data_IF_387782714108
#
_entry.id   IF_387782714108
#
_cell.length_a   1.000
_cell.length_b   1.000
_cell.length_c   1.000
_cell.angle_alpha   90.00
_cell.angle_beta   90.00
_cell.angle_gamma   90.00
#
_symmetry.space_group_name_H-M   'P 1'
#
loop_
_entity.id
_entity.type
_entity.pdbx_description
1 polymer ?
#
# COMPACT_ATOMS: atom_id res chain seq x y z
N UNK A 1 24.70 -7.74 12.44
CA UNK A 1 24.34 -5.95 12.39
C UNK A 1 23.12 -6.48 12.52
N UNK A 2 22.85 -5.48 13.66
CA UNK A 2 21.09 -5.42 13.90
C UNK A 2 20.65 -4.20 13.00
N UNK A 3 19.70 -4.82 12.38
CA UNK A 3 19.12 -4.17 11.14
C UNK A 3 17.43 -3.37 11.29
N UNK A 4 17.13 -2.38 11.40
CA UNK A 4 15.68 -1.80 11.78
C UNK A 4 14.91 -1.55 10.32
N UNK A 5 14.53 -2.53 10.00
CA UNK A 5 13.39 -2.20 8.93
C UNK A 5 11.95 -1.85 9.23
N UNK A 6 11.48 -0.58 8.11
CA UNK A 6 10.13 0.37 8.75
C UNK A 6 9.76 1.04 7.67
N UNK A 7 8.46 1.10 7.64
CA UNK A 7 7.46 2.04 6.55
C UNK A 7 7.16 3.03 6.77
N UNK A 8 6.51 3.60 5.66
CA UNK A 8 5.74 4.60 6.29
C UNK A 8 3.85 4.33 5.88
N UNK A 9 3.15 4.81 6.68
CA UNK A 9 1.60 3.49 7.23
C UNK A 9 1.14 3.43 5.92
N UNK A 10 1.33 3.56 4.98
CA UNK A 10 0.59 3.36 3.61
C UNK A 10 1.20 1.82 3.08
N UNK A 11 1.85 0.90 4.08
CA UNK A 11 2.30 -0.13 3.37
C UNK A 11 1.19 -1.00 4.14
N UNK A 12 -0.14 -0.86 4.78
CA UNK A 12 -1.28 -1.19 5.01
C UNK A 12 -1.07 -2.81 5.78
N UNK A 13 0.62 -3.04 6.67
CA UNK A 13 0.46 -4.02 7.23
C UNK A 13 -0.30 -4.07 8.24
N UNK A 14 -1.28 -5.24 8.76
CA UNK A 14 -1.30 -6.04 9.89
C UNK A 14 -0.60 -5.79 11.40
N UNK A 15 -1.16 -4.93 12.58
CA UNK A 15 -0.34 -5.30 13.82
C UNK A 15 0.23 -6.43 14.30
N UNK A 16 -0.58 -7.70 13.66
CA UNK A 16 0.45 -8.81 13.83
C UNK A 16 1.76 -9.02 13.06
N UNK A 17 1.85 -8.29 12.00
CA UNK A 17 3.04 -8.54 10.87
C UNK A 17 3.75 -7.85 11.23
N UNK A 18 3.29 -6.38 11.69
CA UNK A 18 4.32 -5.53 12.24
C UNK A 18 4.80 -5.68 13.64
N UNK A 19 4.33 -6.76 14.20
CA UNK A 19 4.85 -6.86 15.71
C UNK A 19 5.80 -8.46 15.40
N UNK A 20 5.30 -9.31 14.57
CA UNK A 20 5.86 -10.40 14.29
C UNK A 20 7.23 -10.09 13.44
N UNK A 21 7.17 -9.10 12.22
CA UNK A 21 8.80 -9.19 12.05
C UNK A 21 9.73 -7.66 12.10
N UNK A 22 8.65 -6.56 13.53
CA UNK A 22 9.52 -5.54 14.40
C UNK A 22 9.63 -5.04 13.20
N UNK A 23 8.54 -4.41 12.52
CA UNK A 23 8.61 -3.39 11.01
C UNK A 23 8.44 -2.12 12.51
N UNK A 24 9.13 -1.03 11.84
CA UNK A 24 8.82 0.50 12.30
C UNK A 24 7.86 1.45 11.56
N UNK A 25 6.80 1.65 12.00
CA UNK A 25 5.98 2.28 11.55
C UNK A 25 6.26 3.88 11.50
N UNK A 26 6.25 5.01 10.30
CA UNK A 26 6.11 6.49 10.36
C UNK A 26 4.63 6.67 9.87
N UNK A 27 3.50 7.64 10.68
CA UNK A 27 2.41 7.99 9.97
C UNK A 27 2.54 8.66 9.27
N UNK A 28 1.59 8.50 8.22
CA UNK A 28 0.95 10.41 7.17
C UNK A 28 -0.04 10.48 8.41
N UNK A 29 -0.73 11.92 7.81
CA UNK A 29 -1.08 12.63 8.35
C UNK A 29 -2.49 13.07 7.58
N UNK A 30 -3.56 12.67 9.03
CA UNK A 30 -5.27 12.80 7.98
C UNK A 30 -5.64 14.28 8.46
N UNK A 31 -5.64 15.38 7.14
CA UNK A 31 -6.52 16.03 8.00
C UNK A 31 -8.16 15.99 7.65
N UNK A 32 -9.27 16.24 8.89
CA UNK A 32 -9.98 15.95 8.73
C UNK A 32 -10.90 17.04 9.98
N UNK A 33 -11.77 18.12 8.80
CA UNK A 33 -12.44 18.85 9.38
C UNK A 33 -11.77 19.97 9.92
N UNK A 34 -10.00 20.02 9.33
CA UNK A 34 -9.16 21.20 10.13
C UNK A 34 -8.59 20.65 11.27
N UNK A 35 -8.36 19.44 12.03
CA UNK A 35 -7.66 18.10 12.45
C UNK A 35 -6.83 17.74 11.84
N UNK A 36 -5.50 17.39 12.64
CA UNK A 36 -4.63 17.07 11.73
C UNK A 36 -4.77 15.28 12.48
N UNK A 37 -4.61 14.31 12.36
CA UNK A 37 -4.72 13.15 12.67
C UNK A 37 -3.55 12.28 12.38
N UNK A 38 -3.04 11.49 12.87
CA UNK A 38 -1.95 10.57 12.26
C UNK A 38 -2.33 9.35 12.06
N UNK A 39 -2.10 8.76 10.84
CA UNK A 39 -2.97 7.98 9.97
C UNK A 39 -2.42 6.31 10.87
N UNK A 40 -3.82 5.44 11.16
CA UNK A 40 -4.09 4.34 11.96
C UNK A 40 -3.16 4.66 13.61
N UNK A 41 -3.14 5.89 14.34
CA UNK A 41 -2.96 5.66 15.22
C UNK A 41 -4.00 6.54 16.11
N UNK A 42 -4.85 7.71 15.32
CA UNK A 42 -5.43 8.76 15.68
C UNK A 42 -7.01 8.78 14.95
N UNK A 43 -7.12 8.17 14.41
CA UNK A 43 -8.28 8.20 13.47
C UNK A 43 -8.02 6.60 12.47
N UNK A 44 -9.23 6.38 12.40
CA UNK A 44 -9.41 4.68 11.61
C UNK A 44 -10.22 4.94 10.26
N UNK A 45 -9.80 4.36 9.29
CA UNK A 45 -10.64 4.22 7.94
C UNK A 45 -12.35 4.53 7.92
N UNK A 46 -13.25 3.81 9.15
CA UNK A 46 -14.17 3.81 9.11
C UNK A 46 -14.81 5.52 9.34
N UNK A 47 -14.12 5.88 10.50
CA UNK A 47 -14.41 7.59 10.87
C UNK A 47 -14.26 8.37 9.70
N UNK A 48 -13.26 8.23 8.82
CA UNK A 48 -13.45 8.52 7.22
C UNK A 48 -14.61 8.73 6.21
N UNK A 49 -15.24 6.98 6.29
CA UNK A 49 -15.94 6.89 5.33
C UNK A 49 -17.25 7.51 6.26
N UNK A 50 -17.61 7.36 7.21
CA UNK A 50 -19.11 8.29 7.93
C UNK A 50 -18.77 9.59 7.83
N UNK A 51 -17.80 10.15 8.52
CA UNK A 51 -17.19 11.89 7.43
C UNK A 51 -17.51 12.66 6.19
N UNK A 52 -17.31 11.61 5.45
CA UNK A 52 -17.53 11.90 3.79
C UNK A 52 -19.05 11.43 3.75
N UNK A 53 -19.86 10.65 4.13
CA UNK A 53 -21.01 10.41 4.29
C UNK A 53 -21.90 11.15 4.85
N UNK A 54 -21.85 11.55 5.80
CA UNK A 54 -22.28 12.86 6.86
C UNK A 54 -22.51 14.53 6.11
N UNK A 55 -21.37 14.17 4.77
CA UNK A 55 -21.60 15.39 3.70
C UNK A 55 -20.65 16.60 4.35
N UNK A 56 -19.76 16.55 5.42
CA UNK A 56 -19.03 17.51 5.74
C UNK A 56 -18.20 17.86 5.09
N UNK A 57 -17.48 16.92 4.22
CA UNK A 57 -16.35 17.01 3.22
C UNK A 57 -15.83 15.83 2.91
N UNK A 58 -14.22 16.06 2.72
CA UNK A 58 -13.56 14.70 2.41
C UNK A 58 -12.39 14.94 3.67
N UNK A 59 -11.85 13.85 3.78
CA UNK A 59 -9.98 13.93 4.43
C UNK A 59 -9.39 14.06 3.36
N UNK A 60 -8.18 14.89 3.56
CA UNK A 60 -6.84 15.30 2.79
C UNK A 60 -6.03 14.29 3.90
N UNK A 61 -5.17 13.95 2.90
CA UNK A 61 -3.56 13.25 3.33
C UNK A 61 -2.48 14.16 3.09
N UNK A 62 -1.93 14.08 4.35
CA UNK A 62 -0.03 14.48 4.32
C UNK A 62 0.54 13.97 4.58
N UNK A 63 1.92 13.93 3.57
CA UNK A 63 3.26 13.39 4.13
C UNK A 63 3.80 13.65 5.23
N UNK A 64 4.73 12.57 5.47
CA UNK A 64 5.40 12.91 7.15
C UNK A 64 6.66 13.46 6.32
N UNK A 65 7.01 14.46 7.37
CA UNK A 65 7.73 15.94 7.13
C UNK A 65 9.31 15.25 7.32
N UNK A 66 10.08 16.07 7.15
CA UNK A 66 11.53 16.04 7.19
C UNK A 66 11.78 15.75 8.92
N UNK A 67 11.28 16.35 9.45
CA UNK A 67 11.52 16.65 10.98
C UNK A 67 11.13 15.55 11.53
N UNK A 68 10.08 14.78 11.57
CA UNK A 68 9.16 13.73 11.95
C UNK A 68 10.37 12.25 11.40
N UNK A 69 10.49 12.45 10.30
CA UNK A 69 11.50 11.69 10.08
C UNK A 69 12.91 11.53 10.25
N UNK A 70 13.74 12.72 10.63
CA UNK A 70 15.21 12.53 11.14
C UNK A 70 14.78 11.99 13.20
N UNK A 71 13.20 12.40 13.41
CA UNK A 71 13.31 11.55 15.34
C UNK A 71 13.19 10.40 14.67
N UNK A 72 12.48 9.94 13.70
CA UNK A 72 12.48 8.51 14.03
C UNK A 72 13.81 7.80 13.56
N UNK A 73 14.30 8.47 12.51
CA UNK A 73 15.42 7.67 12.09
C UNK A 73 16.63 7.84 13.47
N UNK A 74 16.77 9.15 14.08
CA UNK A 74 17.77 8.84 15.27
C UNK A 74 17.43 8.11 16.26
N UNK A 75 16.10 7.44 16.55
CA UNK A 75 15.29 6.56 17.74
C UNK A 75 15.85 5.46 17.20
N UNK A 76 15.78 4.96 15.86
CA UNK A 76 16.32 3.88 15.11
C UNK A 76 17.50 3.59 15.34
N UNK A 77 18.46 4.52 15.48
CA UNK A 77 20.18 4.16 15.70
C UNK A 77 20.20 4.16 16.69
N UNK A 78 19.88 4.88 17.87
CA UNK A 78 19.81 4.52 19.36
C UNK A 78 20.06 2.74 19.28
N UNK A 79 19.35 1.99 19.03
CA UNK A 79 19.54 0.36 18.94
C UNK A 79 19.65 -0.42 17.57
N UNK A 80 19.56 0.21 16.99
CA UNK A 80 20.14 -0.46 15.04
C UNK A 80 21.27 0.16 14.67
N UNK A 81 21.89 -0.89 13.75
CA UNK A 81 23.01 -0.61 13.65
C UNK A 81 23.31 -0.16 12.00
N UNK A 82 21.83 -0.32 11.24
CA UNK A 82 21.18 -0.10 10.27
C UNK A 82 19.79 0.35 10.26
N UNK A 83 19.08 1.30 8.89
CA UNK A 83 18.02 1.14 8.74
C UNK A 83 17.61 1.19 7.27
N UNK A 84 16.24 0.56 7.41
CA UNK A 84 15.95 0.28 5.75
C UNK A 84 14.49 0.66 6.03
N UNK A 85 14.35 2.06 5.28
CA UNK A 85 12.97 2.56 5.02
C UNK A 85 12.66 2.81 3.72
N UNK A 86 10.78 1.76 3.87
CA UNK A 86 10.09 1.64 2.91
C UNK A 86 8.83 2.88 2.79
N UNK A 87 9.41 3.82 2.00
CA UNK A 87 8.19 4.62 1.66
C UNK A 87 7.07 4.20 0.13
N UNK A 88 5.69 5.33 0.12
CA UNK A 88 4.93 4.79 -0.82
C UNK A 88 5.68 5.84 -2.06
N UNK A 89 4.97 5.59 -3.33
CA UNK A 89 5.72 6.09 -4.31
C UNK A 89 6.17 7.26 -4.46
N UNK A 90 7.17 7.96 -4.81
CA UNK A 90 7.26 9.52 -4.90
C UNK A 90 6.62 10.13 -5.90
N UNK A 91 5.77 9.40 -6.86
CA UNK A 91 4.76 9.89 -7.77
C UNK A 91 3.33 10.05 -6.99
N UNK A 92 3.34 9.38 -5.63
CA UNK A 92 1.84 9.58 -5.01
C UNK A 92 2.60 10.99 -3.79
N UNK A 93 3.38 10.55 -2.88
CA UNK A 93 4.10 11.74 -1.88
C UNK A 93 4.82 12.36 -1.91
N UNK A 94 5.17 12.93 -1.52
CA UNK A 94 6.83 13.70 -0.63
C UNK A 94 7.14 12.83 0.21
N UNK A 95 6.59 11.67 0.74
CA UNK A 95 7.40 10.73 1.54
C UNK A 95 8.15 10.64 1.38
N UNK A 96 8.89 10.05 0.15
CA UNK A 96 9.95 9.32 -0.15
C UNK A 96 11.55 10.61 -0.28
N UNK A 97 11.01 11.54 -1.07
CA UNK A 97 12.04 12.75 -0.91
C UNK A 97 12.06 13.58 0.35
N UNK A 98 11.39 13.74 1.06
CA UNK A 98 11.48 13.52 2.90
C UNK A 98 12.37 13.39 3.40
N UNK A 99 12.32 11.75 3.41
CA UNK A 99 12.42 10.51 4.45
C UNK A 99 14.34 10.55 3.43
N UNK A 100 14.36 10.81 2.37
CA UNK A 100 15.70 10.92 1.68
C UNK A 100 16.57 12.21 2.07
N UNK A 101 16.05 13.22 2.96
CA UNK A 101 16.50 14.25 3.16
C UNK A 101 17.05 14.24 4.17
N UNK A 102 15.66 14.09 5.08
CA UNK A 102 16.65 13.03 6.58
C UNK A 102 17.61 12.39 6.93
N UNK A 103 17.56 11.48 5.96
CA UNK A 103 18.37 9.73 6.19
C UNK A 103 19.74 10.48 6.04
N UNK A 104 20.11 11.97 5.05
CA UNK A 104 21.24 12.20 4.90
C UNK A 104 22.20 12.65 5.75
N UNK A 105 21.27 12.86 7.22
CA UNK A 105 22.10 12.95 8.60
C UNK A 105 22.84 11.76 8.85
N UNK A 106 22.42 10.60 8.57
CA UNK A 106 22.77 9.22 9.25
C UNK A 106 23.27 8.19 8.33
N UNK A 107 24.92 7.91 9.03
CA UNK A 107 25.01 6.48 8.15
C UNK A 107 24.22 5.39 8.21
N UNK A 108 24.59 4.56 7.39
CA UNK A 108 23.71 3.64 7.46
C UNK A 108 21.77 3.21 7.03
N UNK A 109 21.44 4.73 6.71
CA UNK A 109 20.03 4.94 6.56
C UNK A 109 20.30 4.50 5.29
N UNK A 110 19.26 3.34 4.80
CA UNK A 110 18.58 3.15 3.06
C UNK A 110 17.27 3.63 2.86
N UNK A 111 16.63 4.95 2.35
CA UNK A 111 15.39 5.38 1.92
C UNK A 111 15.24 4.45 0.46
N UNK A 112 14.18 3.39 0.45
CA UNK A 112 13.59 2.86 -0.73
C UNK A 112 12.13 3.43 -1.40
N UNK A 113 12.32 4.03 -2.41
CA UNK A 113 10.94 4.05 -2.84
C UNK A 113 10.32 3.23 -3.58
N UNK A 114 9.31 2.46 -3.07
CA UNK A 114 8.67 1.32 -3.19
C UNK A 114 8.36 1.59 -5.03
N UNK A 115 7.77 2.24 -5.38
CA UNK A 115 7.01 2.58 -6.66
C UNK A 115 6.17 1.80 -7.01
N UNK A 116 5.19 1.98 -5.52
CA UNK A 116 3.97 1.18 -5.42
C UNK A 116 3.30 2.10 -3.95
N UNK A 117 1.98 1.86 -3.83
CA UNK A 117 1.40 2.08 -2.53
C UNK A 117 0.69 0.87 -1.81
N UNK A 118 0.30 0.70 -0.64
CA UNK A 118 -0.32 -0.25 -0.10
C UNK A 118 0.20 -1.71 0.28
N UNK A 119 0.24 -2.69 0.40
CA UNK A 119 0.86 -4.05 0.49
C UNK A 119 1.50 -4.11 -0.94
N UNK A 120 1.84 -3.68 -1.82
CA UNK A 120 2.60 -3.59 -2.54
C UNK A 120 3.95 -3.31 -2.16
N UNK A 121 4.18 -1.72 -1.08
CA UNK A 121 5.28 -1.39 -0.01
C UNK A 121 5.14 -3.00 0.42
N UNK A 122 4.15 -3.30 1.42
CA UNK A 122 4.60 -4.59 2.28
C UNK A 122 5.40 -5.97 1.78
N UNK A 123 4.95 -6.29 0.48
CA UNK A 123 5.66 -7.38 -0.43
C UNK A 123 7.28 -6.95 -0.15
N UNK A 124 7.92 -5.48 -0.22
CA UNK A 124 9.16 -5.35 -0.06
C UNK A 124 9.56 -5.53 1.27
N UNK A 125 8.59 -4.66 2.28
CA UNK A 125 9.24 -4.66 3.82
C UNK A 125 9.10 -5.87 4.31
N UNK A 126 8.42 -7.30 3.68
CA UNK A 126 8.73 -8.61 4.27
C UNK A 126 9.87 -9.08 3.92
N UNK A 127 9.77 -9.37 2.52
CA UNK A 127 11.22 -9.57 1.82
C UNK A 127 12.34 -9.03 2.70
N UNK A 128 12.51 -7.61 3.06
CA UNK A 128 13.59 -7.42 3.08
C UNK A 128 13.63 -7.34 4.47
N UNK A 129 12.82 -7.52 5.55
CA UNK A 129 12.80 -8.14 7.13
C UNK A 129 13.57 -9.81 7.21
N UNK A 130 13.11 -10.73 6.19
CA UNK A 130 13.58 -11.99 5.85
C UNK A 130 15.05 -12.04 5.79
N UNK A 131 15.48 -11.25 4.65
CA UNK A 131 16.79 -11.38 4.57
C UNK A 131 17.74 -10.23 5.78
N UNK A 132 17.28 -9.53 6.22
CA UNK A 132 18.00 -9.02 7.49
C UNK A 132 17.97 -9.39 8.86
N UNK A 133 17.01 -11.22 8.74
CA UNK A 133 17.19 -11.85 9.86
C UNK A 133 18.29 -13.01 9.67
N UNK A 134 18.38 -13.12 8.13
CA UNK A 134 19.61 -14.15 7.73
C UNK A 134 20.87 -13.49 7.23
N UNK A 135 20.82 -12.29 8.27
CA UNK A 135 21.96 -11.15 8.48
C UNK A 135 22.75 -11.02 6.93
N UNK A 136 21.80 -10.15 6.13
CA UNK A 136 22.42 -10.37 4.64
C UNK A 136 22.70 -8.66 4.81
N UNK A 137 23.40 -7.91 4.01
CA UNK A 137 24.07 -6.81 4.22
C UNK A 137 23.12 -5.95 3.96
N UNK A 138 22.66 -4.62 4.15
CA UNK A 138 21.73 -3.57 4.70
C UNK A 138 21.55 -3.36 3.37
N UNK A 139 23.16 -2.43 2.85
CA UNK A 139 22.91 -2.01 1.43
C UNK A 139 22.82 -2.98 0.17
N UNK A 140 23.25 -3.97 0.36
CA UNK A 140 22.47 -5.28 -0.86
C UNK A 140 21.53 -5.16 -0.54
N UNK A 141 20.41 -5.45 0.40
CA UNK A 141 19.13 -5.53 0.73
C UNK A 141 18.36 -4.39 0.17
N UNK A 142 18.71 -3.42 0.02
CA UNK A 142 18.47 -2.13 0.02
C UNK A 142 18.27 -2.20 -1.30
N UNK A 143 19.21 -2.50 -1.70
CA UNK A 143 19.34 -2.67 -3.50
C UNK A 143 18.68 -3.48 -4.62
N UNK A 144 18.24 -4.73 -3.57
CA UNK A 144 17.44 -5.60 -4.23
C UNK A 144 15.94 -5.29 -4.27
N UNK A 145 15.72 -4.81 -3.37
CA UNK A 145 14.68 -4.27 -2.93
C UNK A 145 13.83 -3.14 -3.69
N UNK A 146 14.76 -2.62 -4.36
CA UNK A 146 14.71 -1.38 -5.58
C UNK A 146 14.53 -1.74 -6.89
N UNK A 147 14.83 -3.20 -7.21
CA UNK A 147 14.68 -3.94 -8.22
C UNK A 147 13.87 -4.65 -8.04
N UNK A 148 13.00 -5.34 -7.29
CA UNK A 148 11.78 -5.87 -6.83
C UNK A 148 10.88 -5.63 -7.06
N UNK A 149 10.81 -3.94 -6.41
CA UNK A 149 9.77 -2.64 -6.86
C UNK A 149 9.33 -2.47 -8.29
N UNK A 150 10.06 -3.14 -8.81
CA UNK A 150 9.73 -3.16 -10.57
C UNK A 150 9.08 -4.43 -11.09
N UNK A 151 8.98 -5.37 -10.03
CA UNK A 151 8.07 -6.83 -10.14
C UNK A 151 6.59 -7.08 -9.82
N UNK A 152 6.67 -5.88 -8.59
CA UNK A 152 5.73 -5.65 -7.69
C UNK A 152 4.53 -5.64 -8.70
N UNK A 153 3.84 -6.40 -8.72
CA UNK A 153 2.19 -5.97 -9.28
C UNK A 153 1.03 -5.56 -8.52
N UNK A 154 0.60 -4.35 -8.35
CA UNK A 154 -0.67 -3.86 -7.35
C UNK A 154 -1.42 -3.12 -8.09
N UNK A 155 -2.82 -4.19 -7.86
CA UNK A 155 -3.98 -3.45 -8.65
C UNK A 155 -5.10 -3.60 -7.87
N UNK A 156 -6.30 -2.86 -8.11
CA UNK A 156 -7.64 -2.98 -7.31
C UNK A 156 -8.56 -2.13 -7.87
N UNK A 157 -9.95 -2.74 -7.51
CA UNK A 157 -10.99 -2.46 -7.97
C UNK A 157 -11.92 -1.91 -7.21
N UNK A 158 -12.41 -0.69 -7.33
CA UNK A 158 -12.97 -0.27 -7.07
C UNK A 158 -14.14 0.38 -7.24
N UNK A 159 -15.31 0.51 -6.31
CA UNK A 159 -16.32 0.83 -6.28
C UNK A 159 -17.31 2.02 -6.43
N UNK A 160 -16.28 2.97 -5.86
CA UNK A 160 -16.84 4.44 -6.44
C UNK A 160 -15.14 5.48 -6.82
N UNK A 161 -15.32 5.98 -8.19
CA UNK A 161 -14.63 6.99 -8.34
C UNK A 161 -14.63 8.38 -7.53
N UNK A 162 -15.89 8.68 -6.41
CA UNK A 162 -15.53 9.82 -5.68
C UNK A 162 -14.51 10.20 -4.69
N UNK A 163 -13.86 9.27 -4.56
CA UNK A 163 -12.91 9.34 -3.82
C UNK A 163 -11.35 9.50 -4.55
N UNK A 164 -11.18 8.42 -5.37
CA UNK A 164 -10.02 9.10 -6.17
C UNK A 164 -10.17 10.21 -6.92
N UNK A 165 -11.00 10.50 -7.38
CA UNK A 165 -11.19 11.87 -7.98
C UNK A 165 -10.88 13.03 -7.32
N UNK A 166 -11.48 13.07 -5.71
CA UNK A 166 -10.92 13.75 -4.58
C UNK A 166 -9.82 13.84 -4.32
N UNK A 167 -9.02 12.78 -4.36
CA UNK A 167 -7.17 12.81 -4.04
C UNK A 167 -6.89 12.89 -4.77
N UNK A 168 -7.08 12.86 -5.93
CA UNK A 168 -6.34 13.78 -6.84
C UNK A 168 -4.66 13.19 -7.47
N UNK A 169 -4.58 11.68 -7.15
CA UNK A 169 -3.07 10.93 -7.47
C UNK A 169 -3.38 10.61 -8.49
N UNK A 170 -4.74 9.86 -8.92
CA UNK A 170 -4.84 9.39 -10.54
C UNK A 170 -5.42 10.22 -11.77
N UNK A 171 -4.67 10.77 -12.66
CA UNK A 171 -4.44 11.86 -13.50
C UNK A 171 -5.31 11.46 -14.74
N UNK A 172 -5.23 9.88 -15.27
CA UNK A 172 -5.61 8.81 -16.12
C UNK A 172 -7.62 9.46 -15.58
N UNK A 173 -7.65 9.45 -14.41
CA UNK A 173 -9.53 9.72 -14.44
C UNK A 173 -10.06 10.73 -14.82
N UNK A 174 -8.92 11.89 -15.43
CA UNK A 174 -9.89 13.07 -15.86
C UNK A 174 -9.84 12.89 -17.11
N UNK A 175 -9.29 11.49 -18.01
CA UNK A 175 -9.72 10.82 -19.27
C UNK A 175 -11.22 10.27 -19.06
N UNK A 176 -11.60 9.83 -18.33
CA UNK A 176 -12.69 8.65 -18.49
C UNK A 176 -14.45 9.28 -18.71
N UNK A 177 -14.04 10.92 -18.48
CA UNK A 177 -15.47 11.69 -18.64
C UNK A 177 -16.64 11.43 -18.06
N UNK A 178 -17.96 11.81 -17.96
CA UNK A 178 -18.88 11.19 -17.39
C UNK A 178 -19.94 10.42 -16.87
N UNK A 179 -19.85 9.53 -17.79
CA UNK A 179 -20.51 8.14 -18.23
C UNK A 179 -20.38 7.34 -17.03
N UNK A 180 -19.53 7.66 -16.03
CA UNK A 180 -18.71 6.43 -15.14
C UNK A 180 -19.55 5.74 -13.78
N UNK A 181 -20.73 6.22 -13.89
CA UNK A 181 -21.23 6.32 -12.45
C UNK A 181 -21.29 4.65 -12.32
N UNK A 182 -21.33 3.78 -13.48
CA UNK A 182 -21.97 2.38 -13.43
C UNK A 182 -20.98 1.23 -13.58
N UNK A 183 -19.41 2.03 -13.84
CA UNK A 183 -18.39 0.73 -14.09
C UNK A 183 -17.81 1.02 -12.43
N UNK A 184 -17.11 -0.56 -12.25
CA UNK A 184 -16.00 -0.46 -11.41
C UNK A 184 -14.42 -0.88 -12.22
N UNK A 185 -13.86 0.41 -12.19
CA UNK A 185 -12.67 0.03 -13.06
C UNK A 185 -11.41 -0.73 -12.02
N UNK A 186 -10.61 -1.15 -12.69
CA UNK A 186 -9.37 -1.51 -12.23
C UNK A 186 -8.37 -0.78 -12.38
N UNK A 187 -7.67 -0.31 -10.90
CA UNK A 187 -6.62 0.66 -11.12
C UNK A 187 -5.67 0.15 -11.00
N UNK A 188 -4.50 0.45 -11.71
CA UNK A 188 -3.12 -0.69 -12.01
C UNK A 188 -2.08 0.58 -11.44
N UNK A 189 -1.05 0.00 -10.73
CA UNK A 189 0.53 1.02 -10.38
C UNK A 189 1.53 0.90 -11.52
N UNK A 190 1.84 1.23 -12.43
CA UNK A 190 2.68 1.21 -13.05
C UNK A 190 3.76 2.06 -13.43
N UNK A 191 4.98 1.97 -12.75
CA UNK A 191 6.40 3.02 -12.88
C UNK A 191 5.56 3.72 -11.68
N UNK A 192 5.40 3.54 -10.97
CA UNK A 192 5.00 4.57 -9.68
C UNK A 192 3.63 5.21 -10.03
N UNK A 193 2.86 5.03 -10.46
CA UNK A 193 1.78 5.83 -11.16
C UNK A 193 0.93 4.70 -11.13
N UNK A 194 -0.50 5.72 -10.91
CA UNK A 194 -2.17 4.81 -10.76
C UNK A 194 -2.28 5.38 -12.26
N UNK A 195 -2.82 4.15 -13.17
CA UNK A 195 -3.71 4.24 -14.09
C UNK A 195 -4.71 3.57 -14.28
N UNK A 196 -5.73 3.73 -15.44
CA UNK A 196 -7.30 3.29 -15.14
C UNK A 196 -6.94 1.74 -16.60
N UNK A 197 -6.57 0.73 -15.84
CA UNK A 197 -7.19 -0.66 -16.46
C UNK A 197 -8.34 -0.99 -16.84
N UNK A 198 -8.56 -2.04 -17.29
CA UNK A 198 -10.07 -3.08 -17.21
C UNK A 198 -11.07 -2.41 -16.32
N UNK A 199 -11.94 -1.98 -17.06
CA UNK A 199 -13.27 -1.56 -16.89
C UNK A 199 -14.33 -2.64 -16.11
N UNK A 200 -14.79 -3.21 -15.39
CA UNK A 200 -15.97 -3.84 -14.83
C UNK A 200 -17.45 -3.33 -14.95
N UNK A 201 -18.76 -4.23 -15.01
CA UNK A 201 -19.64 -3.78 -15.03
C UNK A 201 -20.68 -4.62 -14.35
N UNK A 202 -21.45 -3.83 -13.10
CA UNK A 202 -22.43 -5.62 -12.46
C UNK A 202 -22.38 -4.83 -11.07
N UNK A 203 -22.58 -6.14 -10.20
CA UNK A 203 -22.68 -6.13 -8.17
C UNK A 203 -20.58 -5.44 -8.22
N UNK A 204 -20.51 -5.67 -7.05
CA UNK A 204 -18.96 -5.00 -7.25
C UNK A 204 -18.21 -6.30 -6.75
N UNK A 205 -19.12 -7.52 -5.91
CA UNK A 205 -18.67 -8.90 -5.58
C UNK A 205 -18.28 -9.46 -6.79
N UNK A 206 -19.06 -9.56 -7.61
CA UNK A 206 -19.12 -10.20 -9.60
C UNK A 206 -17.96 -9.35 -9.68
N UNK A 207 -17.64 -8.31 -9.90
CA UNK A 207 -16.42 -7.67 -10.93
C UNK A 207 -15.22 -7.54 -10.09
N UNK A 208 -14.77 -8.27 -8.77
CA UNK A 208 -13.92 -8.51 -7.75
C UNK A 208 -13.53 -9.76 -8.54
N UNK A 209 -14.28 -10.88 -8.22
CA UNK A 209 -14.43 -12.11 -8.72
C UNK A 209 -13.34 -12.00 -10.24
N UNK A 210 -14.12 -11.70 -10.81
CA UNK A 210 -13.73 -11.29 -12.21
C UNK A 210 -12.67 -10.50 -12.66
N UNK A 211 -12.09 -9.94 -11.40
CA UNK A 211 -10.75 -8.98 -11.59
C UNK A 211 -9.81 -10.01 -11.14
N UNK A 212 -9.73 -10.78 -10.15
CA UNK A 212 -9.02 -11.52 -9.56
C UNK A 212 -8.84 -12.82 -10.76
N UNK A 213 -9.70 -13.55 -11.20
CA UNK A 213 -9.67 -14.27 -11.72
C UNK A 213 -8.44 -14.16 -13.16
N UNK A 214 -8.86 -12.81 -13.86
CA UNK A 214 -7.90 -12.33 -14.75
C UNK A 214 -6.30 -11.98 -14.50
N UNK A 215 -6.22 -11.89 -13.17
CA UNK A 215 -4.81 -11.28 -12.09
C UNK A 215 -4.28 -12.60 -12.08
N UNK A 216 -4.78 -13.82 -12.27
CA UNK A 216 -4.24 -14.71 -11.87
C UNK A 216 -4.35 -16.18 -12.52
N UNK A 217 -5.03 -16.21 -13.01
CA UNK A 217 -5.38 -17.48 -14.38
C UNK A 217 -4.24 -17.73 -15.25
N UNK A 218 -3.63 -18.72 -15.73
CA UNK A 218 -3.06 -19.41 -16.38
C UNK A 218 -1.53 -18.48 -16.27
N UNK A 219 -1.09 -17.82 -15.39
CA UNK A 219 0.13 -16.81 -15.50
C UNK A 219 1.16 -17.90 -14.71
N UNK A 220 2.21 -18.07 -15.10
CA UNK A 220 3.82 -19.22 -14.96
C UNK A 220 4.65 -17.53 -14.33
N UNK A 221 4.39 -16.65 -14.66
CA UNK A 221 5.51 -15.73 -14.73
C UNK A 221 4.95 -14.78 -12.72
N UNK A 222 4.25 -15.44 -11.87
CA UNK A 222 4.02 -15.27 -10.48
C UNK A 222 5.25 -15.97 -9.82
N UNK A 223 5.93 -14.84 -8.32
CA UNK A 223 6.25 -15.52 -7.53
C UNK A 223 4.77 -16.03 -6.22
N UNK A 224 5.27 -17.26 -6.11
CA UNK A 224 4.12 -18.25 -5.69
C UNK A 224 4.28 -18.00 -4.13
N UNK A 225 5.50 -17.67 -3.70
CA UNK A 225 5.40 -17.24 -2.32
C UNK A 225 4.52 -16.58 -1.68
N UNK A 226 4.36 -15.26 -2.05
CA UNK A 226 3.14 -14.71 -1.02
C UNK A 226 2.45 -13.65 -1.79
N UNK A 227 1.11 -13.56 -1.93
CA UNK A 227 0.05 -12.85 -1.94
C UNK A 227 -0.36 -12.26 -0.69
N UNK A 228 -1.11 -10.46 -0.97
CA UNK A 228 -1.84 -9.85 -0.32
C UNK A 228 -3.11 -10.01 -1.08
N UNK A 229 -4.41 -9.99 -0.34
CA UNK A 229 -5.62 -9.22 -0.30
C UNK A 229 -5.93 -7.93 0.62
N UNK A 230 -6.13 -7.19 0.18
CA UNK A 230 -6.21 -5.72 0.95
C UNK A 230 -7.27 -5.13 0.31
N UNK A 231 -8.12 -4.67 1.26
CA UNK A 231 -9.25 -4.14 1.27
C UNK A 231 -10.17 -3.04 1.98
N UNK A 232 -10.58 -2.41 1.84
CA UNK A 232 -11.36 -1.40 2.12
C UNK A 232 -12.81 -1.59 2.73
N UNK A 233 -13.17 -2.33 3.64
CA UNK A 233 -14.46 -3.12 4.52
C UNK A 233 -15.54 -3.34 3.67
N UNK A 234 -14.99 -4.72 2.46
CA UNK A 234 -14.92 -5.42 1.56
C UNK A 234 -15.93 -6.23 3.06
N UNK A 235 -17.32 -7.20 2.21
CA UNK A 235 -17.70 -8.09 3.33
C UNK A 235 -16.89 -9.32 3.46
N UNK A 236 -16.82 -9.99 4.05
CA UNK A 236 -16.03 -11.01 4.43
C UNK A 236 -16.48 -12.58 3.39
N UNK A 237 -18.04 -12.39 2.59
CA UNK A 237 -18.16 -13.25 2.05
C UNK A 237 -17.45 -12.96 0.41
N UNK A 238 -16.92 -11.97 0.45
CA UNK A 238 -16.03 -11.66 -0.94
C UNK A 238 -14.75 -11.85 -0.59
N UNK A 239 -14.27 -11.40 0.77
CA UNK A 239 -13.17 -11.58 0.93
C UNK A 239 -12.33 -13.58 0.65
N UNK A 240 -12.83 -14.38 1.11
CA UNK A 240 -13.74 -15.82 1.22
C UNK A 240 -13.67 -16.16 -0.13
N UNK A 241 -14.56 -15.74 -1.14
CA UNK A 241 -14.55 -15.98 -2.42
C UNK A 241 -13.21 -15.71 -3.00
N UNK A 242 -12.77 -14.46 -3.07
CA UNK A 242 -10.97 -13.92 -3.45
C UNK A 242 -10.33 -15.62 -2.90
N UNK A 243 -10.24 -15.45 -1.55
CA UNK A 243 -9.30 -16.74 -1.21
C UNK A 243 -9.90 -17.80 -2.03
N UNK A 244 -11.00 -18.63 -2.06
CA UNK A 244 -11.09 -19.38 -3.17
C UNK A 244 -10.31 -19.18 -4.64
N UNK A 245 -10.68 -18.17 -5.09
CA UNK A 245 -10.80 -18.20 -6.40
C UNK A 245 -9.12 -17.94 -6.85
N UNK A 246 -8.21 -17.55 -5.30
CA UNK A 246 -6.35 -17.58 -5.51
C UNK A 246 -6.15 -19.19 -5.57
N UNK A 247 -6.64 -20.21 -4.60
CA UNK A 247 -6.72 -21.56 -4.40
C UNK A 247 -6.84 -21.84 -5.74
N UNK A 248 -7.96 -21.69 -6.64
CA UNK A 248 -8.10 -22.42 -8.04
C UNK A 248 -7.39 -21.75 -9.09
N UNK A 249 -6.66 -20.45 -8.65
CA UNK A 249 -5.51 -20.16 -9.92
C UNK A 249 -4.07 -20.83 -9.19
N UNK A 250 -3.82 -22.14 -8.65
CA UNK A 250 -2.71 -22.43 -8.41
C UNK A 250 -2.02 -21.86 -7.37
N UNK A 251 -2.85 -21.05 -6.36
CA UNK A 251 -2.54 -20.61 -4.85
C UNK A 251 -1.19 -20.25 -4.77
N UNK A 252 -0.96 -19.53 -3.40
CA UNK A 252 0.19 -19.07 -3.23
C UNK A 252 0.74 -19.82 -1.55
N UNK A 253 1.87 -19.98 -1.38
CA UNK A 253 2.29 -19.92 0.20
C UNK A 253 2.00 -19.47 0.99
N UNK A 254 1.92 -17.90 1.06
CA UNK A 254 1.17 -17.77 2.02
C UNK A 254 0.00 -16.64 1.04
N UNK A 255 -0.89 -16.51 2.13
CA UNK A 255 -2.35 -15.42 1.46
C UNK A 255 -2.68 -14.75 2.71
N UNK A 256 -1.91 -13.83 1.96
CA UNK A 256 -2.49 -12.58 3.42
C UNK A 256 -3.26 -11.68 3.57
N UNK A 257 -4.20 -11.60 4.31
CA UNK A 257 -5.35 -10.67 4.35
C UNK A 257 -4.77 -9.26 5.10
N UNK A 258 -5.51 -8.29 4.43
CA UNK A 258 -5.18 -6.59 5.10
C UNK A 258 -6.44 -5.83 4.75
N UNK A 259 -6.07 -4.62 5.80
CA UNK A 259 -7.59 -3.69 5.64
C UNK A 259 -6.62 -2.71 5.50
N UNK A 260 -6.85 -1.50 3.93
CA UNK A 260 -6.37 -0.44 3.77
C UNK A 260 -6.22 0.65 5.08
N UNK A 261 -5.19 1.10 5.21
CA UNK A 261 -5.02 2.29 6.00
C UNK A 261 -5.82 3.46 6.18
N UNK A 262 -5.97 4.41 6.70
CA UNK A 262 -6.72 5.91 6.25
C UNK A 262 -6.14 6.46 5.27
N UNK A 263 -4.60 6.45 5.18
CA UNK A 263 -4.32 7.22 3.81
C UNK A 263 -4.76 6.22 2.53
N UNK A 264 -5.11 5.33 2.33
CA UNK A 264 -5.17 4.47 1.40
C UNK A 264 -6.86 4.53 1.07
N UNK A 265 -7.44 4.39 2.42
CA UNK A 265 -9.19 4.37 2.08
C UNK A 265 -9.49 5.67 2.11
N UNK A 266 -8.95 7.00 2.16
CA UNK A 266 -8.98 8.03 1.77
C UNK A 266 -8.93 8.61 0.29
N UNK A 267 -8.26 7.92 -0.15
CA UNK A 267 -8.19 7.63 -1.54
C UNK A 267 -8.87 6.66 -2.60
N UNK A 268 -9.49 5.27 -2.39
CA UNK A 268 -9.62 4.26 -2.96
C UNK A 268 -11.32 4.15 -2.48
N UNK A 269 -11.56 4.88 -1.18
CA UNK A 269 -13.32 4.79 -1.30
C UNK A 269 -13.51 3.26 -0.18
N UNK A 270 -14.76 3.03 0.27
CA UNK A 270 -14.67 1.59 0.58
C UNK A 270 -15.38 0.70 -0.27
N UNK A 271 -15.30 -0.53 -0.18
CA UNK A 271 -15.55 -1.69 -0.62
C UNK A 271 -14.90 -2.14 -2.08
N UNK A 272 -13.53 -1.52 -1.74
CA UNK A 272 -12.49 -1.50 -2.44
C UNK A 272 -11.80 -2.50 -2.46
N UNK A 273 -11.59 -3.23 -3.17
CA UNK A 273 -10.29 -4.57 -3.07
C UNK A 273 -9.05 -4.98 -4.43
N UNK A 274 -7.95 -5.47 -3.69
CA UNK A 274 -6.45 -5.38 -4.98
C UNK A 274 -5.81 -6.94 -4.21
N UNK A 275 -5.77 -7.07 -4.95
CA UNK A 275 -4.53 -8.39 -4.98
C UNK A 275 -3.06 -7.95 -5.53
N UNK A 276 -2.06 -8.09 -4.50
CA UNK A 276 -1.01 -7.81 -4.75
C UNK A 276 0.08 -8.69 -4.48
N UNK A 277 1.09 -8.93 -5.31
CA UNK A 277 2.24 -9.77 -5.50
C UNK A 277 3.10 -9.58 -6.56
N UNK A 278 4.28 -10.23 -6.27
CA UNK A 278 5.58 -9.87 -7.09
C UNK A 278 5.57 -10.99 -8.43
N UNK A 279 6.36 -10.36 -9.30
CA UNK A 279 6.87 -11.29 -10.54
C UNK A 279 8.40 -11.74 -10.59
N UNK A 280 8.24 -12.94 -11.26
CA UNK A 280 9.58 -13.67 -11.52
C UNK A 280 10.92 -12.62 -11.94
#
# INVERSE_FOLDING_TARGET
MRIKISADSTCDLSPELIETYNIGITPLYIEKGGQNCRDGMDITPQEIFDYVRSGKGVCRTAAVNVGDYTAFFKKCRENYDAVIHFNISSDFSSCYQNACTAAAEFENVYVVDSRNLSTGIALLVLDAAERAEKGEDPKEIAALMRETAKKVEASFVIDTLFYLQKGGRCSALAALGANLLKLKPCIEVKDGKMGVGKKYRGKIDNCIAQYVRERLQGRDDLRRNRIFITHSGCAPEIVENVKAIIKECGGFDEVLETYAGCTVSSHCGPNTLGVLFVKK
#
